data_IF_430950268473
#
_entry.id   IF_430950268473
#
_cell.length_a   1.000
_cell.length_b   1.000
_cell.length_c   1.000
_cell.angle_alpha   90.00
_cell.angle_beta   90.00
_cell.angle_gamma   90.00
#
_symmetry.space_group_name_H-M   'P 1'
#
loop_
_entity.id
_entity.type
_entity.pdbx_description
1 polymer ?
#
# COMPACT_ATOMS: atom_id res chain seq x y z
N UNK A 1 27.51 49.21 -5.78
CA UNK A 1 27.76 48.18 -4.50
C UNK A 1 27.33 47.10 -5.57
N UNK A 2 28.18 46.62 -6.54
CA UNK A 2 28.24 45.28 -7.32
C UNK A 2 28.18 44.22 -6.80
N UNK A 3 27.81 43.17 -6.21
CA UNK A 3 27.69 41.91 -5.99
C UNK A 3 27.97 40.87 -7.24
N UNK A 4 29.75 40.89 -7.74
CA UNK A 4 30.09 39.68 -8.17
C UNK A 4 29.08 38.23 -7.81
N UNK A 5 28.21 37.99 -8.56
CA UNK A 5 27.28 36.76 -8.24
C UNK A 5 28.50 35.88 -8.43
N UNK A 6 28.89 35.10 -7.34
CA UNK A 6 29.92 34.15 -7.23
C UNK A 6 29.29 32.70 -8.06
N UNK A 7 30.46 31.69 -8.87
CA UNK A 7 30.15 30.41 -9.10
C UNK A 7 29.45 29.43 -8.41
N UNK A 8 28.27 29.01 -8.50
CA UNK A 8 27.57 28.00 -8.24
C UNK A 8 26.43 28.69 -6.93
N UNK A 9 26.22 29.99 -7.28
CA UNK A 9 24.75 30.41 -6.79
C UNK A 9 23.23 30.05 -7.31
N UNK A 10 22.34 29.88 -6.76
CA UNK A 10 21.29 29.39 -7.24
C UNK A 10 20.49 30.26 -7.79
N UNK A 11 19.59 29.84 -9.34
CA UNK A 11 18.96 30.75 -10.24
C UNK A 11 17.74 31.15 -9.50
N UNK A 12 17.55 32.48 -9.58
CA UNK A 12 16.41 33.54 -9.10
C UNK A 12 15.54 33.16 -10.66
N UNK A 13 14.23 33.43 -10.50
CA UNK A 13 13.42 34.07 -11.44
C UNK A 13 13.94 34.28 -12.48
N UNK A 14 14.16 35.59 -12.16
CA UNK A 14 14.73 35.94 -13.70
C UNK A 14 15.89 35.11 -15.15
N UNK A 15 16.51 34.35 -14.06
CA UNK A 15 17.54 33.53 -14.78
C UNK A 15 16.98 32.32 -15.06
N UNK A 16 16.13 31.75 -14.21
CA UNK A 16 15.62 30.49 -14.77
C UNK A 16 14.08 30.89 -16.11
N UNK A 17 13.84 31.99 -16.12
CA UNK A 17 12.92 32.31 -17.22
C UNK A 17 14.34 32.33 -18.20
N UNK A 18 14.71 33.27 -18.45
CA UNK A 18 16.27 33.35 -18.99
C UNK A 18 16.60 32.14 -19.89
N UNK A 19 16.92 30.98 -19.01
CA UNK A 19 16.96 29.76 -19.69
C UNK A 19 15.65 29.01 -20.19
N UNK A 20 14.95 29.08 -19.51
CA UNK A 20 13.57 28.77 -20.37
C UNK A 20 13.23 29.63 -22.12
N UNK A 21 13.38 30.31 -22.18
CA UNK A 21 13.77 30.98 -23.24
C UNK A 21 14.78 31.31 -24.31
N UNK A 22 15.54 30.71 -23.55
CA UNK A 22 16.83 30.77 -24.24
C UNK A 22 17.49 28.90 -25.04
N UNK A 23 17.29 28.38 -23.86
CA UNK A 23 17.61 27.12 -24.02
C UNK A 23 16.56 25.89 -24.15
N UNK A 24 15.50 26.37 -23.75
CA UNK A 24 14.26 25.02 -23.52
C UNK A 24 14.62 24.76 -21.99
N UNK A 25 14.66 24.97 -21.28
CA UNK A 25 15.18 24.51 -19.75
C UNK A 25 14.15 23.83 -19.04
N UNK A 26 12.63 23.94 -19.51
CA UNK A 26 11.67 23.38 -19.02
C UNK A 26 10.87 23.68 -20.15
N UNK A 27 10.04 22.43 -20.20
CA UNK A 27 9.08 22.32 -21.19
C UNK A 27 7.82 21.21 -20.98
N UNK A 28 6.20 21.97 -20.75
CA UNK A 28 5.67 23.02 -20.81
C UNK A 28 6.14 24.15 -19.76
N UNK A 29 6.36 25.64 -20.04
CA UNK A 29 6.62 26.53 -19.04
C UNK A 29 5.43 27.45 -18.69
N UNK A 30 4.98 27.03 -17.21
CA UNK A 30 4.14 27.74 -16.79
C UNK A 30 4.62 29.06 -15.61
N UNK A 31 4.40 30.11 -16.15
CA UNK A 31 4.60 31.47 -15.51
C UNK A 31 4.14 31.24 -13.95
N UNK A 32 3.11 31.01 -13.56
CA UNK A 32 2.17 30.67 -12.03
C UNK A 32 3.34 29.18 -11.18
N UNK A 33 3.68 28.55 -11.90
CA UNK A 33 5.01 27.83 -11.17
C UNK A 33 6.24 28.38 -11.10
N UNK A 34 6.39 29.56 -11.43
CA UNK A 34 7.76 30.11 -11.33
C UNK A 34 7.69 30.59 -9.59
N UNK A 35 8.77 30.55 -8.97
CA UNK A 35 9.12 31.07 -8.06
C UNK A 35 10.36 31.73 -7.38
N UNK A 36 10.51 32.30 -6.62
CA UNK A 36 11.76 33.58 -6.50
C UNK A 36 13.20 32.43 -6.90
N UNK A 37 13.63 31.41 -6.30
CA UNK A 37 14.47 30.79 -6.96
C UNK A 37 14.40 29.64 -7.33
N UNK A 38 12.82 28.96 -7.78
CA UNK A 38 12.82 27.67 -8.04
C UNK A 38 11.72 27.98 -8.95
N UNK A 39 11.16 26.68 -9.19
CA UNK A 39 9.94 26.34 -10.34
C UNK A 39 9.09 25.31 -9.54
N UNK A 40 8.10 25.44 -10.05
CA UNK A 40 6.96 24.43 -8.80
C UNK A 40 7.07 23.00 -10.61
N UNK A 41 6.90 21.83 -10.40
CA UNK A 41 6.77 21.02 -11.08
C UNK A 41 5.24 20.42 -10.59
N UNK A 42 4.83 19.97 -11.92
CA UNK A 42 3.47 18.95 -12.12
C UNK A 42 3.37 17.86 -12.34
N UNK A 43 2.19 17.40 -12.11
CA UNK A 43 1.60 15.85 -12.59
C UNK A 43 1.24 15.84 -14.12
N UNK A 44 2.09 14.89 -15.02
CA UNK A 44 2.22 14.70 -15.86
C UNK A 44 1.30 13.49 -16.20
N UNK A 45 0.55 13.24 -17.37
CA UNK A 45 -0.25 11.60 -17.95
C UNK A 45 0.30 10.81 -17.34
N UNK A 46 1.12 10.14 -17.33
CA UNK A 46 1.86 8.71 -16.68
C UNK A 46 2.37 8.36 -15.36
N UNK A 47 1.85 7.33 -15.31
CA UNK A 47 2.28 6.94 -13.95
C UNK A 47 2.35 5.25 -13.85
N UNK A 48 2.82 4.94 -12.53
CA UNK A 48 3.30 3.55 -12.39
C UNK A 48 2.75 3.26 -10.94
N UNK A 49 1.54 2.51 -10.39
CA UNK A 49 1.57 1.88 -9.30
C UNK A 49 0.99 0.04 -9.45
N UNK A 50 1.42 -0.21 -8.43
CA UNK A 50 1.38 -1.81 -8.37
C UNK A 50 2.23 -2.91 -9.48
N UNK A 51 2.93 -2.22 -9.42
CA UNK A 51 3.83 -2.63 -11.19
C UNK A 51 3.09 -2.55 -11.89
N UNK A 52 1.67 -1.79 -12.80
CA UNK A 52 1.25 -1.32 -13.87
C UNK A 52 1.59 0.23 -14.51
N UNK A 53 1.89 0.09 -15.79
CA UNK A 53 1.66 1.40 -16.31
C UNK A 53 0.03 1.77 -16.41
N UNK A 54 -0.32 3.30 -15.80
CA UNK A 54 -1.45 3.87 -16.17
C UNK A 54 -1.44 5.27 -16.69
N UNK A 55 -2.48 5.58 -17.53
CA UNK A 55 -2.70 7.16 -17.91
C UNK A 55 -3.50 7.48 -17.26
N UNK A 56 -3.37 9.17 -16.98
CA UNK A 56 -4.43 10.02 -16.88
C UNK A 56 -5.00 10.09 -18.11
N UNK A 57 -6.12 10.07 -18.79
CA UNK A 57 -7.20 9.89 -19.87
C UNK A 57 -8.36 11.17 -19.73
N UNK A 58 -8.93 11.16 -18.90
CA UNK A 58 -10.00 11.67 -18.53
C UNK A 58 -10.16 13.10 -17.55
N UNK A 59 -10.88 13.88 -17.79
CA UNK A 59 -11.50 14.79 -16.74
C UNK A 59 -12.20 14.32 -15.59
N UNK A 60 -11.14 14.03 -14.45
CA UNK A 60 -11.86 14.00 -13.15
C UNK A 60 -10.81 12.66 -12.87
N UNK A 61 -10.18 12.05 -13.66
CA UNK A 61 -8.93 10.99 -13.44
C UNK A 61 -8.12 10.92 -12.49
N UNK A 62 -8.16 10.82 -11.82
CA UNK A 62 -6.65 10.93 -10.32
C UNK A 62 -5.82 9.82 -10.25
N UNK A 63 -4.72 10.10 -9.51
CA UNK A 63 -3.48 8.68 -8.93
C UNK A 63 -4.44 8.81 -7.80
N UNK A 64 -4.56 7.61 -7.36
CA UNK A 64 -4.85 7.00 -5.78
C UNK A 64 -3.94 6.35 -5.39
N UNK A 65 -2.75 6.64 -4.44
CA UNK A 65 -2.07 6.42 -3.57
C UNK A 65 -2.34 6.11 -2.62
N UNK A 66 -2.90 4.42 -1.96
CA UNK A 66 -3.20 4.11 -0.96
C UNK A 66 -2.55 3.71 0.34
N UNK A 67 -2.67 4.23 1.54
CA UNK A 67 -1.35 3.38 2.77
C UNK A 67 -0.81 2.19 2.35
N UNK A 68 0.62 2.69 2.54
CA UNK A 68 1.56 1.93 2.31
C UNK A 68 2.23 1.61 0.80
N UNK A 69 1.41 1.75 -0.31
CA UNK A 69 1.46 1.94 -1.83
C UNK A 69 2.79 2.66 -2.13
N UNK A 70 3.48 2.42 -3.38
CA UNK A 70 4.68 3.27 -4.13
C UNK A 70 4.09 3.31 -5.39
N UNK A 71 4.06 4.67 -6.00
CA UNK A 71 4.08 5.26 -7.00
C UNK A 71 4.54 5.95 -7.87
N UNK A 72 5.22 5.50 -9.44
CA UNK A 72 6.11 6.20 -10.02
C UNK A 72 5.56 7.20 -10.79
N UNK A 73 5.28 8.50 -10.63
CA UNK A 73 4.66 9.77 -11.29
C UNK A 73 5.40 10.48 -12.43
N UNK A 74 5.20 10.28 -13.65
CA UNK A 74 6.08 11.26 -14.65
C UNK A 74 5.72 12.91 -13.87
N UNK A 75 6.73 13.53 -14.11
CA UNK A 75 6.78 15.10 -14.40
C UNK A 75 5.24 15.51 -15.80
N UNK A 76 4.55 16.65 -15.79
CA UNK A 76 4.16 16.99 -16.71
C UNK A 76 5.35 17.85 -17.65
N UNK A 77 6.29 18.56 -17.21
CA UNK A 77 7.48 19.06 -17.59
C UNK A 77 8.65 17.86 -17.86
N UNK A 78 9.11 18.39 -19.39
CA UNK A 78 10.33 17.88 -19.72
C UNK A 78 11.68 19.22 -19.33
N UNK A 79 12.81 18.61 -18.55
CA UNK A 79 13.98 19.45 -18.16
C UNK A 79 14.95 19.09 -19.02
N UNK A 80 15.46 19.98 -20.03
CA UNK A 80 16.44 19.91 -20.59
C UNK A 80 17.57 20.56 -20.18
N UNK A 81 18.31 20.05 -19.60
CA UNK A 81 19.56 20.65 -18.92
C UNK A 81 20.98 21.19 -19.72
N UNK A 82 20.99 22.48 -19.78
CA UNK A 82 22.51 22.47 -20.25
C UNK A 82 23.98 22.16 -19.59
N UNK A 83 24.84 21.79 -20.39
CA UNK A 83 26.03 20.95 -19.85
C UNK A 83 27.04 21.93 -18.52
N UNK A 84 26.70 23.25 -18.52
CA UNK A 84 26.33 23.94 -17.11
C UNK A 84 25.77 24.22 -15.75
N UNK A 85 24.52 23.21 -15.93
CA UNK A 85 23.77 23.60 -15.03
C UNK A 85 23.19 22.06 -14.12
N UNK A 86 22.82 22.19 -13.04
CA UNK A 86 22.75 21.04 -12.30
C UNK A 86 21.37 21.77 -11.76
N UNK A 87 20.67 20.59 -11.36
CA UNK A 87 19.14 20.81 -10.60
C UNK A 87 18.85 19.86 -9.53
N UNK A 88 18.60 20.40 -8.49
CA UNK A 88 18.04 19.92 -7.17
C UNK A 88 16.44 20.17 -7.26
N UNK A 89 15.95 18.99 -6.50
CA UNK A 89 14.85 18.65 -6.62
C UNK A 89 14.21 17.69 -5.68
N UNK A 90 12.45 17.97 -5.25
CA UNK A 90 12.04 16.97 -4.50
C UNK A 90 10.64 17.42 -4.21
N UNK A 91 9.80 17.03 -3.75
CA UNK A 91 8.15 16.93 -3.80
C UNK A 91 8.00 17.94 -2.68
N UNK A 92 6.45 18.47 -3.30
CA UNK A 92 6.55 19.49 -2.09
C UNK A 92 6.03 19.24 -0.75
N UNK A 93 6.79 19.94 0.24
CA UNK A 93 6.49 20.02 1.94
C UNK A 93 5.13 19.52 1.95
N UNK A 94 4.22 19.92 1.11
CA UNK A 94 2.81 19.85 1.67
C UNK A 94 2.21 18.36 1.63
N UNK A 95 2.72 17.66 0.48
CA UNK A 95 2.39 16.52 0.01
C UNK A 95 3.61 15.81 1.13
N UNK A 96 4.68 15.96 1.59
CA UNK A 96 4.98 15.37 3.00
C UNK A 96 4.52 14.99 4.14
N UNK A 97 3.85 16.37 4.58
CA UNK A 97 2.81 16.11 5.31
C UNK A 97 1.51 15.65 4.92
N UNK A 98 0.93 15.05 3.73
CA UNK A 98 0.70 14.36 3.25
C UNK A 98 0.51 12.56 3.84
N UNK A 99 2.05 12.55 4.68
CA UNK A 99 2.91 10.89 4.29
C UNK A 99 3.64 10.75 3.37
N UNK A 100 3.46 11.69 2.07
CA UNK A 100 4.08 11.10 0.95
C UNK A 100 6.05 10.93 1.36
N UNK A 101 6.22 10.02 1.14
CA UNK A 101 7.80 10.06 0.77
C UNK A 101 8.81 10.05 -0.39
N UNK A 102 9.30 11.01 -1.26
CA UNK A 102 10.10 10.32 -2.26
C UNK A 102 11.04 9.92 -1.82
N UNK A 103 11.73 8.97 -3.27
CA UNK A 103 12.60 8.15 -2.96
C UNK A 103 13.81 8.17 -3.96
N UNK A 104 14.06 9.75 -4.45
CA UNK A 104 14.66 9.51 -5.91
C UNK A 104 16.28 10.25 -5.81
N UNK A 105 17.09 9.98 -6.96
CA UNK A 105 18.18 11.28 -6.80
C UNK A 105 18.15 12.57 -6.59
N UNK A 106 19.06 13.03 -5.80
CA UNK A 106 18.61 14.58 -5.30
C UNK A 106 18.86 15.61 -6.46
N UNK A 107 19.96 14.86 -7.18
CA UNK A 107 20.29 15.87 -8.77
C UNK A 107 19.40 15.36 -10.15
N UNK A 108 19.45 16.38 -10.62
CA UNK A 108 19.19 15.93 -12.35
C UNK A 108 20.41 16.80 -12.69
N UNK A 109 21.64 15.67 -13.77
CA UNK A 109 22.72 15.89 -14.22
C UNK A 109 22.90 16.72 -15.52
N UNK A 110 23.66 17.78 -15.72
CA UNK A 110 24.03 17.95 -17.01
C UNK A 110 23.88 17.78 -18.12
N UNK A 111 23.47 17.95 -18.78
CA UNK A 111 22.90 17.34 -20.40
C UNK A 111 21.46 16.88 -20.06
N UNK A 112 21.07 16.09 -18.87
CA UNK A 112 20.13 15.63 -19.00
C UNK A 112 18.77 16.29 -19.81
N UNK A 113 18.04 15.36 -20.33
CA UNK A 113 16.59 15.97 -21.50
C UNK A 113 15.72 14.66 -20.79
N UNK A 114 14.86 15.07 -20.52
CA UNK A 114 13.46 14.29 -20.70
C UNK A 114 12.61 14.75 -19.27
N UNK A 115 11.28 13.86 -18.92
CA UNK A 115 10.84 13.89 -17.83
C UNK A 115 10.77 13.27 -16.45
N UNK A 116 11.17 14.18 -15.71
CA UNK A 116 11.23 13.33 -13.92
C UNK A 116 10.69 12.57 -13.49
N UNK A 117 11.07 11.19 -13.31
CA UNK A 117 9.95 10.10 -12.23
C UNK A 117 10.53 10.45 -10.57
N UNK A 118 9.20 10.24 -10.30
CA UNK A 118 8.64 10.85 -8.82
C UNK A 118 8.15 9.74 -8.54
N UNK A 119 9.03 8.57 -7.66
CA UNK A 119 8.97 7.60 -7.11
C UNK A 119 8.71 8.13 -5.47
N UNK A 120 7.05 8.11 -5.39
CA UNK A 120 6.71 8.06 -3.73
C UNK A 120 5.70 7.04 -3.17
N UNK A 121 6.31 7.11 -2.07
CA UNK A 121 5.55 6.06 -1.05
C UNK A 121 4.67 7.10 -0.16
N UNK A 122 3.01 6.42 -0.15
CA UNK A 122 2.53 7.15 0.97
C UNK A 122 2.82 6.11 2.05
N UNK A 123 3.16 7.19 3.46
CA UNK A 123 3.25 6.21 4.92
C UNK A 123 2.32 6.45 5.41
N UNK A 124 1.89 7.28 5.16
CA UNK A 124 0.17 7.69 6.32
C UNK A 124 -0.33 6.44 5.45
N UNK A 125 -1.61 6.65 6.96
CA UNK A 125 -2.80 5.77 7.02
C UNK A 125 -4.05 6.39 5.93
N UNK A 126 -4.09 6.98 5.35
CA UNK A 126 -5.04 7.82 4.24
C UNK A 126 -5.17 7.94 3.00
N UNK A 127 -5.94 7.73 1.90
CA UNK A 127 -4.99 7.53 0.41
C UNK A 127 -4.54 9.33 0.44
N UNK A 128 -4.02 9.05 -0.85
CA UNK A 128 -3.50 10.44 -0.88
C UNK A 128 -3.96 10.27 -2.62
N UNK A 129 -4.66 11.71 -3.35
CA UNK A 129 -5.24 11.69 -3.99
C UNK A 129 -4.61 12.76 -4.90
N UNK A 130 -4.18 12.80 -6.19
CA UNK A 130 -3.43 13.67 -7.30
C UNK A 130 -4.12 13.68 -8.41
N UNK A 131 -4.68 14.82 -9.43
CA UNK A 131 -4.66 15.10 -10.27
C UNK A 131 -3.69 15.44 -11.16
N UNK A 132 -3.79 15.43 -12.83
CA UNK A 132 -3.20 15.82 -13.74
C UNK A 132 -2.75 17.86 -13.38
N UNK A 133 -1.58 17.57 -13.68
CA UNK A 133 -1.25 19.51 -13.37
C UNK A 133 -1.42 19.54 -12.04
N UNK A 134 -1.84 18.55 -10.97
CA UNK A 134 -1.18 19.33 -9.44
C UNK A 134 0.24 19.43 -9.17
N UNK A 135 0.27 20.26 -8.36
CA UNK A 135 2.02 20.70 -7.95
C UNK A 135 2.63 19.70 -7.38
N UNK A 136 3.80 18.47 -7.91
CA UNK A 136 4.08 17.27 -7.30
C UNK A 136 5.53 18.14 -6.45
N UNK A 137 6.06 18.82 -6.95
CA UNK A 137 7.62 19.24 -6.45
C UNK A 137 7.95 20.04 -7.11
N UNK A 138 9.46 20.65 -6.56
CA UNK A 138 9.68 22.06 -6.47
C UNK A 138 11.42 21.80 -6.99
N UNK A 139 11.63 22.50 -7.97
CA UNK A 139 12.80 22.29 -8.93
C UNK A 139 14.14 23.74 -8.56
N UNK A 140 15.20 23.65 -8.28
CA UNK A 140 16.30 24.84 -8.01
C UNK A 140 17.04 24.66 -9.13
N UNK A 141 17.94 25.41 -9.84
CA UNK A 141 18.67 25.41 -10.53
C UNK A 141 20.21 26.23 -10.23
N UNK A 142 21.35 25.37 -10.15
CA UNK A 142 23.04 25.84 -9.59
C UNK A 142 23.86 25.63 -10.93
N UNK A 143 24.65 26.85 -10.95
CA UNK A 143 25.58 26.47 -12.50
C UNK A 143 26.82 25.54 -11.57
N UNK A 144 27.62 24.72 -12.61
CA UNK A 144 28.60 23.95 -12.60
C UNK A 144 29.84 24.94 -12.12
N UNK A 145 30.82 24.82 -11.82
CA UNK A 145 32.42 25.69 -12.14
C UNK A 145 32.21 25.34 -13.64
N UNK A 146 33.15 26.10 -14.18
CA UNK A 146 33.75 26.01 -15.43
C UNK A 146 34.07 24.52 -16.07
N UNK A 147 33.74 24.05 -17.42
CA UNK A 147 34.16 22.54 -17.90
C UNK A 147 35.45 22.88 -18.10
N UNK A 148 36.49 21.89 -18.03
CA UNK A 148 37.85 21.95 -18.16
C UNK A 148 38.04 20.42 -19.15
N UNK A 149 38.00 20.23 -20.45
CA UNK A 149 38.22 19.46 -21.33
C UNK A 149 39.28 18.44 -20.70
N UNK A 150 40.48 18.73 -20.27
CA UNK A 150 41.17 17.69 -19.77
C UNK A 150 41.84 17.04 -18.46
N UNK A 151 40.21 17.57 -17.58
CA UNK A 151 40.46 17.30 -16.14
C UNK A 151 38.84 16.50 -15.73
N UNK A 152 38.15 17.06 -16.39
CA UNK A 152 36.68 16.16 -16.11
C UNK A 152 36.02 15.61 -17.01
N UNK A 153 35.11 14.88 -16.35
CA UNK A 153 34.68 13.78 -17.05
C UNK A 153 33.55 14.03 -18.27
N UNK A 154 33.27 14.04 -19.30
CA UNK A 154 32.47 14.07 -19.71
C UNK A 154 31.19 14.17 -19.64
N UNK A 155 30.23 14.50 -19.90
CA UNK A 155 28.90 14.43 -19.78
C UNK A 155 27.90 13.71 -20.65
N UNK A 156 28.17 12.21 -20.15
CA UNK A 156 27.16 11.07 -20.50
C UNK A 156 25.80 12.08 -21.28
N UNK A 157 25.65 11.45 -22.75
CA UNK A 157 24.58 11.92 -23.13
C UNK A 157 23.74 10.87 -23.71
N UNK A 158 22.54 11.03 -22.97
CA UNK A 158 21.13 9.97 -23.03
C UNK A 158 20.72 9.04 -22.13
N UNK A 159 19.85 9.29 -21.34
CA UNK A 159 19.08 8.39 -20.73
C UNK A 159 17.46 8.64 -22.10
N UNK A 160 16.72 7.54 -22.43
CA UNK A 160 15.94 7.85 -23.15
C UNK A 160 14.20 8.18 -21.91
N UNK A 161 13.69 8.93 -22.23
CA UNK A 161 12.70 9.77 -21.58
C UNK A 161 11.51 9.14 -21.49
N UNK A 162 12.02 7.22 -21.29
CA UNK A 162 10.64 6.47 -21.22
C UNK A 162 10.79 5.58 -19.77
N UNK A 163 10.01 6.07 -18.68
CA UNK A 163 9.19 4.89 -17.54
C UNK A 163 9.91 3.65 -17.88
N UNK A 164 9.63 3.11 -18.62
CA UNK A 164 10.13 1.99 -19.00
C UNK A 164 11.75 1.64 -18.93
N UNK A 165 12.67 2.90 -18.87
CA UNK A 165 13.99 2.40 -18.12
C UNK A 165 14.27 2.44 -16.82
N UNK A 166 13.30 3.00 -16.45
CA UNK A 166 13.19 2.62 -14.86
C UNK A 166 12.30 1.34 -14.36
N UNK A 167 12.27 0.64 -13.10
CA UNK A 167 11.72 -0.44 -12.40
C UNK A 167 10.34 0.55 -12.40
N UNK A 168 9.53 0.33 -13.15
CA UNK A 168 8.12 0.87 -13.55
C UNK A 168 7.47 -0.39 -12.31
N UNK A 169 7.89 -1.74 -12.25
CA UNK A 169 7.48 -2.45 -11.43
C UNK A 169 7.37 -2.79 -10.07
N UNK A 170 8.09 -1.55 -9.61
CA UNK A 170 8.42 -1.54 -8.08
C UNK A 170 6.93 -1.40 -7.09
N UNK A 171 7.13 -2.47 -6.26
CA UNK A 171 6.17 -2.58 -5.44
C UNK A 171 6.57 -2.58 -3.99
N UNK A 172 5.34 -1.84 -3.07
CA UNK A 172 5.82 -1.68 -1.80
C UNK A 172 5.85 -3.42 -1.09
N UNK A 173 7.39 -3.57 -0.39
CA UNK A 173 7.37 -4.87 0.14
C UNK A 173 6.00 -4.77 2.00
N UNK A 174 6.13 -3.43 2.11
CA UNK A 174 4.89 -3.14 3.32
C UNK A 174 4.04 -3.59 3.24
N UNK A 175 3.32 -3.45 1.78
CA UNK A 175 1.96 -3.61 1.50
C UNK A 175 1.65 -5.19 1.04
N UNK A 176 3.02 -5.68 0.13
CA UNK A 176 2.76 -7.12 -0.29
C UNK A 176 2.59 -7.95 0.33
N UNK A 177 3.82 -8.16 0.95
CA UNK A 177 4.76 -9.09 1.83
C UNK A 177 4.20 -9.07 3.51
N UNK A 178 3.80 -7.70 4.04
CA UNK A 178 3.44 -7.65 5.20
C UNK A 178 2.04 -8.26 5.41
N UNK A 179 1.49 -7.29 4.47
CA UNK A 179 0.20 -7.63 4.34
C UNK A 179 -0.50 -9.22 4.47
N UNK A 180 0.26 -10.16 3.12
CA UNK A 180 -0.08 -11.36 3.20
C UNK A 180 0.43 -12.01 4.76
N UNK A 181 1.32 -11.65 5.27
CA UNK A 181 1.86 -12.27 6.33
C UNK A 181 0.59 -12.28 7.54
N UNK A 182 0.05 -10.82 7.50
CA UNK A 182 -0.87 -10.89 8.52
C UNK A 182 -2.20 -11.52 8.07
N UNK A 183 -2.64 -11.20 6.64
CA UNK A 183 -3.65 -12.17 5.94
C UNK A 183 -3.72 -13.84 6.66
N UNK A 184 -2.38 -14.47 6.34
CA UNK A 184 -1.99 -15.72 6.77
C UNK A 184 -1.93 -16.16 8.91
N UNK A 185 -1.85 -15.13 9.19
CA UNK A 185 -1.86 -14.87 10.53
C UNK A 185 -3.36 -15.04 11.12
N UNK A 186 -3.81 -14.36 10.82
CA UNK A 186 -5.33 -13.84 10.95
C UNK A 186 -6.35 -15.71 10.51
N UNK A 187 -5.86 -15.80 9.67
CA UNK A 187 -6.54 -17.16 8.69
C UNK A 187 -6.36 -18.36 9.73
N UNK A 188 -4.90 -18.08 10.20
CA UNK A 188 -4.17 -19.59 10.80
C UNK A 188 -5.19 -19.23 12.56
N UNK A 189 -5.62 -17.90 12.93
CA UNK A 189 -6.22 -17.88 14.22
C UNK A 189 -7.77 -18.52 14.14
N UNK A 190 -8.07 -17.61 13.21
CA UNK A 190 -9.82 -17.80 12.64
C UNK A 190 -9.21 -19.93 12.40
N UNK A 191 -9.10 -20.50 11.67
CA UNK A 191 -9.15 -21.91 11.82
C UNK A 191 -8.96 -22.47 12.74
N UNK A 192 -7.64 -22.51 13.62
CA UNK A 192 -7.47 -22.70 15.29
C UNK A 192 -8.54 -22.35 16.04
N UNK A 193 -9.13 -21.61 15.81
CA UNK A 193 -10.20 -20.95 16.94
C UNK A 193 -11.50 -22.18 16.43
N UNK A 194 -11.85 -22.16 14.94
CA UNK A 194 -12.50 -23.28 14.45
C UNK A 194 -12.53 -24.54 15.25
N UNK A 195 -11.29 -24.99 14.79
CA UNK A 195 -11.00 -26.28 15.49
C UNK A 195 -10.74 -26.54 16.98
N UNK A 196 -10.75 -25.53 17.54
CA UNK A 196 -11.17 -25.41 19.35
C UNK A 196 -12.40 -25.55 19.58
N UNK A 197 -13.15 -24.80 18.56
CA UNK A 197 -14.66 -24.85 19.16
C UNK A 197 -15.02 -26.82 18.60
N UNK A 198 -14.59 -27.18 17.52
CA UNK A 198 -15.04 -27.97 17.17
C UNK A 198 -14.61 -28.86 18.10
N UNK A 199 -13.65 -29.20 18.48
CA UNK A 199 -13.54 -30.04 19.84
C UNK A 199 -14.08 -29.55 20.89
N UNK A 200 -14.09 -28.73 20.96
CA UNK A 200 -15.25 -28.46 22.79
C UNK A 200 -16.71 -28.73 22.67
N UNK A 201 -17.18 -28.62 21.10
CA UNK A 201 -18.38 -29.18 20.94
C UNK A 201 -18.46 -30.43 20.85
N UNK A 202 -17.35 -31.42 20.45
CA UNK A 202 -17.08 -32.84 20.93
C UNK A 202 -17.12 -32.86 22.20
N UNK A 203 -16.21 -32.62 22.88
CA UNK A 203 -16.21 -32.63 24.26
C UNK A 203 -17.85 -32.39 24.78
N UNK A 204 -17.99 -31.66 24.52
CA UNK A 204 -19.70 -31.35 25.63
C UNK A 204 -20.70 -32.42 25.32
N UNK A 205 -20.90 -32.84 23.72
CA UNK A 205 -21.42 -34.13 23.55
C UNK A 205 -21.17 -35.15 23.95
N UNK A 206 -19.91 -35.41 24.14
CA UNK A 206 -19.04 -36.75 25.05
C UNK A 206 -19.79 -36.71 26.42
N UNK A 207 -19.53 -35.90 27.03
CA UNK A 207 -19.76 -35.92 28.39
C UNK A 207 -21.69 -35.73 28.38
N UNK A 208 -22.40 -35.34 27.55
CA UNK A 208 -24.04 -35.28 27.85
C UNK A 208 -24.12 -36.67 27.31
N UNK A 209 -23.56 -37.38 26.40
CA UNK A 209 -23.54 -38.68 26.26
C UNK A 209 -23.78 -39.25 27.22
N UNK A 210 -22.19 -39.51 28.27
CA UNK A 210 -22.06 -40.11 29.35
C UNK A 210 -23.08 -39.82 30.70
N UNK A 211 -23.71 -38.39 30.64
CA UNK A 211 -24.29 -38.52 31.52
C UNK A 211 -25.98 -38.99 31.10
N UNK A 212 -26.32 -38.96 30.07
CA UNK A 212 -27.36 -40.04 29.53
C UNK A 212 -27.25 -41.45 29.74
N UNK A 213 -26.25 -41.81 29.60
CA UNK A 213 -26.33 -43.48 29.98
C UNK A 213 -26.01 -43.45 31.44
N UNK A 214 -25.66 -42.71 32.06
CA UNK A 214 -25.74 -42.92 33.61
C UNK A 214 -27.23 -42.70 33.95
N UNK A 215 -28.02 -41.27 33.74
CA UNK A 215 -29.30 -41.79 34.48
C UNK A 215 -30.29 -42.71 33.89
N UNK A 216 -29.67 -42.98 32.63
CA UNK A 216 -30.63 -43.99 32.23
C UNK A 216 -30.45 -45.53 33.58
N UNK A 217 -29.26 -46.35 33.35
CA UNK A 217 -28.75 -46.96 34.04
C UNK A 217 -29.59 -46.63 35.73
N UNK A 218 -29.50 -45.51 36.18
CA UNK A 218 -29.65 -44.87 37.72
C UNK A 218 -31.61 -45.71 37.36
N UNK A 219 -32.23 -44.61 36.59
CA UNK A 219 -33.39 -45.39 36.20
C UNK A 219 -34.17 -47.04 36.31
N UNK A 220 -33.08 -47.49 35.77
CA UNK A 220 -33.84 -49.12 35.30
C UNK A 220 -33.18 -49.62 36.99
N UNK A 221 -32.22 -49.44 37.56
CA UNK A 221 -31.85 -49.79 39.09
C UNK A 221 -32.99 -49.65 39.92
N UNK A 222 -33.80 -48.79 39.94
CA UNK A 222 -34.67 -48.09 40.53
C UNK A 222 -36.35 -48.32 40.12
N UNK A 223 -36.03 -48.89 39.19
CA UNK A 223 -37.53 -49.66 38.88
C UNK A 223 -37.30 -51.10 39.52
N UNK A 224 -36.09 -51.87 39.35
CA UNK A 224 -35.64 -53.01 40.01
C UNK A 224 -35.97 -53.29 41.26
N UNK A 225 -35.39 -52.12 41.77
CA UNK A 225 -35.53 -51.73 43.69
C UNK A 225 -37.06 -51.84 43.92
N UNK A 226 -37.47 -50.93 42.88
CA UNK A 226 -38.93 -50.54 43.74
C UNK A 226 -40.46 -52.23 43.59
N UNK A 227 -40.59 -52.80 44.84
CA UNK A 227 -40.84 -53.83 44.25
C UNK A 227 -42.38 -53.71 44.29
N UNK A 228 -43.21 -52.75 44.36
CA UNK A 228 -44.39 -52.27 44.57
C UNK A 228 -45.48 -51.19 44.08
N UNK A 229 -44.31 -49.74 43.50
CA UNK A 229 -44.81 -48.42 43.50
C UNK A 229 -45.07 -48.60 41.88
N UNK A 230 -46.65 -48.19 41.76
CA UNK A 230 -47.03 -48.41 40.10
C UNK A 230 -46.25 -46.70 39.45
N UNK A 231 -45.79 -45.13 39.85
CA UNK A 231 -45.07 -44.58 39.82
C UNK A 231 -43.76 -44.98 38.67
N UNK A 232 -42.57 -46.28 39.42
CA UNK A 232 -41.55 -46.33 39.18
C UNK A 232 -41.74 -47.20 37.37
N UNK A 233 -42.84 -47.69 36.81
CA UNK A 233 -43.03 -47.57 35.42
C UNK A 233 -42.96 -46.25 35.08
N UNK A 234 -43.57 -45.66 35.05
CA UNK A 234 -43.68 -44.10 34.21
C UNK A 234 -42.54 -43.36 34.17
N UNK A 235 -41.99 -43.35 35.74
CA UNK A 235 -40.30 -42.79 35.43
C UNK A 235 -39.20 -43.34 34.65
N UNK A 236 -39.36 -44.68 34.36
CA UNK A 236 -38.30 -45.44 33.36
C UNK A 236 -38.86 -44.86 32.05
N UNK A 237 -40.10 -44.58 31.53
CA UNK A 237 -40.02 -44.86 30.42
C UNK A 237 -40.20 -43.32 29.96
N UNK A 238 -40.06 -42.20 30.80
CA UNK A 238 -39.71 -41.06 30.52
C UNK A 238 -38.61 -40.84 30.33
N UNK A 239 -37.44 -41.46 31.47
CA UNK A 239 -36.03 -41.68 31.20
C UNK A 239 -35.52 -41.96 30.10
N UNK A 240 -36.08 -43.11 29.74
CA UNK A 240 -36.14 -43.61 28.14
C UNK A 240 -36.60 -43.01 26.81
N UNK A 241 -37.29 -42.14 26.93
CA UNK A 241 -37.45 -41.41 26.11
C UNK A 241 -36.34 -40.34 25.79
N UNK A 242 -35.97 -39.96 26.97
CA UNK A 242 -35.20 -38.52 27.21
C UNK A 242 -33.73 -39.39 26.45
N UNK A 243 -33.29 -40.34 26.88
CA UNK A 243 -31.99 -41.24 26.75
C UNK A 243 -32.69 -41.22 24.88
N UNK A 244 -33.42 -41.88 24.57
CA UNK A 244 -33.53 -41.77 23.47
C UNK A 244 -33.64 -40.75 22.18
N UNK A 245 -34.30 -39.65 22.93
CA UNK A 245 -34.00 -38.24 22.15
C UNK A 245 -32.50 -37.76 22.34
N UNK A 246 -31.69 -38.17 23.33
CA UNK A 246 -30.53 -37.46 23.15
C UNK A 246 -29.34 -38.36 22.34
N UNK A 247 -29.70 -39.74 22.21
CA UNK A 247 -28.68 -40.76 21.42
C UNK A 247 -29.43 -40.18 19.80
N UNK A 248 -30.48 -39.89 19.04
CA UNK A 248 -30.84 -39.29 17.98
C UNK A 248 -30.27 -37.66 17.51
N UNK A 249 -30.66 -37.24 18.42
CA UNK A 249 -29.63 -35.48 18.47
C UNK A 249 -28.06 -36.12 18.72
N UNK A 250 -26.99 -36.78 19.05
CA UNK A 250 -25.99 -36.41 18.45
C UNK A 250 -25.70 -37.64 17.17
N UNK A 251 -26.28 -38.86 16.81
CA UNK A 251 -26.93 -39.26 15.14
C UNK A 251 -26.91 -38.06 14.48
N UNK A 252 -28.04 -37.40 14.63
CA UNK A 252 -28.33 -36.12 13.66
C UNK A 252 -26.95 -35.51 13.58
N UNK A 253 -26.36 -34.45 14.65
CA UNK A 253 -25.40 -34.23 14.55
C UNK A 253 -23.97 -34.71 13.90
N UNK A 254 -23.84 -35.92 14.35
CA UNK A 254 -22.78 -36.48 13.45
C UNK A 254 -23.01 -36.71 12.03
N UNK A 255 -23.87 -36.97 11.60
CA UNK A 255 -24.28 -37.41 9.81
C UNK A 255 -24.15 -35.93 9.53
N UNK A 256 -24.50 -34.37 10.18
CA UNK A 256 -24.64 -32.96 9.62
C UNK A 256 -22.56 -32.86 9.65
N UNK A 257 -22.07 -33.24 10.72
CA UNK A 257 -20.57 -32.98 10.38
C UNK A 257 -19.77 -33.38 9.41
N UNK A 258 -20.32 -34.24 8.24
CA UNK A 258 -20.07 -35.51 7.63
C UNK A 258 -20.47 -34.55 6.21
N UNK A 259 -21.22 -33.94 6.24
CA UNK A 259 -21.67 -33.40 4.72
C UNK A 259 -21.19 -31.82 4.51
#
# INVERSE_FOLDING_TARGET
MEEEIQPGSVLLSDQIKRYVEEFDLIKPFNPDNLKPASYQLSVGDEYAIGGELKKLTGKGDKIEIHPFNVAIIQTNEKVKMPKDLIARWNIRVTLAYQGLLWVGGPQVDPGYEGHLYCPIYNLSNEPVKLSQHDKIATIDFTKTTPYNEKDAIPFARKRNDAITEYNYTLQSGLFTEVGQRIDKIAEKTSNDAQELRSRLDAFIFTVITLIGIILTVISVLIVFSSNHDFSAPVIALISSIISFIALMGVIYLYSERKS
#
